data_IF_088498994413
#
_entry.id   IF_088498994413
#
_cell.length_a   1.000
_cell.length_b   1.000
_cell.length_c   1.000
_cell.angle_alpha   90.00
_cell.angle_beta   90.00
_cell.angle_gamma   90.00
#
_symmetry.space_group_name_H-M   'P 1'
#
loop_
_entity.id
_entity.type
_entity.pdbx_description
1 polymer ?
#
# COMPACT_ATOMS: atom_id res chain seq x y z
N UNK A 1 15.32 -17.62 13.27
CA UNK A 1 14.81 -16.91 14.69
C UNK A 1 15.15 -15.84 15.15
N UNK A 2 13.86 -14.96 15.88
CA UNK A 2 14.19 -13.71 15.97
C UNK A 2 15.53 -13.15 17.10
N UNK A 3 15.48 -11.88 16.53
CA UNK A 3 17.03 -11.61 16.54
C UNK A 3 18.35 -11.57 15.77
N UNK A 4 18.25 -12.84 14.86
CA UNK A 4 19.12 -12.63 14.14
C UNK A 4 19.39 -12.12 13.00
N UNK A 5 20.73 -11.62 13.32
CA UNK A 5 21.34 -10.78 12.23
C UNK A 5 22.08 -11.05 11.03
N UNK A 6 21.40 -10.48 9.50
CA UNK A 6 21.89 -10.77 8.27
C UNK A 6 22.88 -9.51 7.91
N UNK A 7 23.76 -9.91 7.28
CA UNK A 7 24.89 -9.22 6.25
C UNK A 7 24.04 -7.57 5.20
N UNK A 8 24.61 -6.94 5.20
CA UNK A 8 23.99 -5.88 4.21
C UNK A 8 24.20 -6.89 2.63
N UNK A 9 23.27 -6.57 1.77
CA UNK A 9 23.21 -7.19 0.22
C UNK A 9 23.29 -5.55 -0.24
N UNK A 10 23.11 -4.26 0.05
CA UNK A 10 23.11 -3.07 -0.70
C UNK A 10 24.43 -3.11 -1.57
N UNK A 11 23.68 -2.55 -2.74
CA UNK A 11 24.95 -2.08 -3.61
C UNK A 11 24.04 -0.76 -4.48
N UNK A 12 24.85 -0.08 -5.35
CA UNK A 12 24.82 1.44 -5.52
C UNK A 12 24.88 1.56 -7.00
N UNK A 13 24.34 2.03 -8.19
CA UNK A 13 24.13 1.85 -9.24
C UNK A 13 23.55 3.03 -10.20
N UNK A 14 23.88 3.66 -11.13
CA UNK A 14 23.47 4.76 -12.00
C UNK A 14 22.53 4.19 -12.98
N UNK A 15 21.43 4.92 -12.64
CA UNK A 15 19.90 4.32 -13.17
C UNK A 15 20.36 4.79 -15.04
N UNK A 16 20.44 3.69 -15.55
CA UNK A 16 20.77 4.24 -16.88
C UNK A 16 19.91 5.28 -17.73
N UNK A 17 18.46 5.38 -17.37
CA UNK A 17 17.72 6.78 -18.21
C UNK A 17 17.58 7.90 -17.13
N UNK A 18 18.02 7.91 -15.94
CA UNK A 18 17.46 9.34 -15.48
C UNK A 18 19.51 9.60 -15.04
N UNK A 19 20.44 8.72 -14.78
CA UNK A 19 21.70 8.73 -14.35
C UNK A 19 21.62 8.90 -13.09
N UNK A 20 20.44 8.82 -12.07
CA UNK A 20 20.34 8.98 -10.66
C UNK A 20 21.22 7.71 -10.18
N UNK A 21 22.00 8.28 -9.03
CA UNK A 21 22.32 6.97 -8.30
C UNK A 21 21.04 6.10 -7.37
N UNK A 22 20.75 4.96 -7.80
CA UNK A 22 19.81 3.92 -7.17
C UNK A 22 20.60 2.75 -6.16
N UNK A 23 20.04 3.04 -4.99
CA UNK A 23 20.70 1.85 -4.07
C UNK A 23 19.40 0.61 -4.05
N UNK A 24 20.00 -0.72 -4.25
CA UNK A 24 19.46 -1.69 -4.30
C UNK A 24 19.60 -2.20 -2.82
N UNK A 25 19.02 -2.54 -1.94
CA UNK A 25 18.62 -3.06 -0.40
C UNK A 25 18.81 -4.10 -0.25
N UNK A 26 18.21 -5.01 -1.15
CA UNK A 26 18.05 -6.19 -0.89
C UNK A 26 18.46 -6.85 -2.51
N UNK A 27 18.93 -8.25 -2.13
CA UNK A 27 19.55 -8.66 -3.75
C UNK A 27 19.31 -10.18 -3.54
N UNK A 28 18.66 -11.03 -2.57
CA UNK A 28 18.26 -12.43 -2.52
C UNK A 28 16.90 -12.48 -2.55
N UNK A 29 15.78 -13.49 -2.37
CA UNK A 29 14.80 -14.01 -2.01
C UNK A 29 13.65 -13.14 -2.39
N UNK A 30 12.62 -13.00 -1.68
CA UNK A 30 11.37 -12.49 -1.89
C UNK A 30 11.36 -11.14 -0.84
N UNK A 31 11.61 -9.97 -1.09
CA UNK A 31 11.79 -8.73 -0.38
C UNK A 31 10.53 -7.55 -0.73
N UNK A 32 9.99 -7.25 -0.16
CA UNK A 32 9.41 -5.70 -0.08
C UNK A 32 8.82 -5.01 1.55
N UNK A 33 8.78 -4.16 0.41
CA UNK A 33 8.32 -2.76 2.21
C UNK A 33 6.87 -3.10 1.74
N UNK A 34 7.07 -2.32 3.34
CA UNK A 34 5.30 -2.34 3.65
C UNK A 34 4.34 -1.40 2.42
N UNK A 35 3.21 -1.66 2.56
CA UNK A 35 2.27 -1.59 1.34
C UNK A 35 2.40 -0.23 1.41
N UNK A 36 1.98 0.94 0.16
CA UNK A 36 2.22 2.13 -0.26
C UNK A 36 1.66 3.27 0.76
N UNK A 37 0.72 2.92 1.71
CA UNK A 37 -0.07 3.12 2.67
C UNK A 37 0.53 3.01 4.00
N UNK A 38 1.10 2.18 3.99
CA UNK A 38 2.22 1.88 5.33
C UNK A 38 3.41 2.74 5.68
N UNK A 39 3.78 3.71 5.72
CA UNK A 39 5.09 4.48 5.83
C UNK A 39 6.50 3.10 6.04
N UNK A 40 7.34 2.59 5.11
CA UNK A 40 8.07 0.96 5.93
C UNK A 40 9.43 2.19 6.69
N UNK A 41 9.40 3.51 6.54
CA UNK A 41 10.48 4.46 7.57
C UNK A 41 10.29 4.26 8.75
N UNK A 42 10.91 4.24 9.99
CA UNK A 42 11.18 4.42 10.76
C UNK A 42 11.37 5.97 11.53
N UNK A 43 10.56 6.95 12.59
CA UNK A 43 10.48 8.37 12.32
C UNK A 43 11.58 9.00 12.15
N UNK A 44 13.16 8.06 12.92
CA UNK A 44 14.23 9.39 12.20
C UNK A 44 14.48 8.69 10.52
N UNK A 45 14.16 8.22 9.87
CA UNK A 45 14.45 7.73 8.48
C UNK A 45 15.95 6.82 8.33
N UNK A 46 16.15 6.38 9.64
CA UNK A 46 17.46 5.84 9.44
C UNK A 46 17.46 4.21 9.00
N UNK A 47 16.22 3.56 9.50
CA UNK A 47 15.67 2.32 9.72
C UNK A 47 14.70 2.04 8.57
N UNK A 48 14.53 1.00 8.11
CA UNK A 48 13.13 0.12 7.16
C UNK A 48 12.39 -0.71 7.92
N UNK A 49 11.76 -0.73 7.80
CA UNK A 49 10.61 -2.37 7.79
C UNK A 49 9.85 -2.88 6.86
N UNK A 50 10.56 -4.25 6.60
CA UNK A 50 10.39 -4.72 5.39
C UNK A 50 9.92 -6.49 5.85
N UNK A 51 9.13 -6.91 4.72
CA UNK A 51 8.80 -8.32 4.34
C UNK A 51 10.14 -9.25 3.57
N UNK A 52 10.45 -10.43 3.95
CA UNK A 52 11.39 -11.40 3.69
C UNK A 52 11.55 -12.94 3.93
N UNK A 53 11.31 -13.31 2.57
CA UNK A 53 10.72 -14.90 3.02
C UNK A 53 12.72 -15.74 3.25
N UNK A 54 13.88 -15.33 3.30
CA UNK A 54 15.34 -15.48 4.13
C UNK A 54 15.41 -16.51 4.69
N UNK A 55 14.12 -16.84 5.42
CA UNK A 55 14.18 -17.58 6.63
C UNK A 55 13.66 -18.88 6.41
N UNK A 56 12.83 -18.87 5.26
CA UNK A 56 12.40 -19.96 4.70
C UNK A 56 12.32 -20.08 3.25
N UNK A 57 13.48 -19.73 2.25
CA UNK A 57 13.53 -19.55 0.46
C UNK A 57 12.58 -20.90 0.15
N UNK A 58 12.06 -21.52 0.15
CA UNK A 58 11.69 -22.88 -0.31
C UNK A 58 9.90 -22.21 0.11
N UNK A 59 9.59 -21.61 0.64
CA UNK A 59 8.08 -20.46 1.52
C UNK A 59 8.23 -19.37 0.82
N UNK A 60 6.45 -18.98 0.02
CA UNK A 60 6.15 -17.84 -0.40
C UNK A 60 5.58 -16.89 1.03
N UNK A 61 6.25 -17.39 2.48
CA UNK A 61 5.68 -17.01 3.42
C UNK A 61 7.36 -16.26 3.98
N UNK A 62 6.59 -14.94 3.92
CA UNK A 62 7.53 -13.87 4.94
C UNK A 62 8.30 -13.91 6.31
N UNK A 63 8.57 -13.04 6.55
CA UNK A 63 8.79 -12.84 8.12
C UNK A 63 8.91 -11.26 8.20
N UNK A 64 8.63 -10.29 8.99
CA UNK A 64 9.66 -9.04 9.38
C UNK A 64 10.71 -8.81 9.76
N UNK A 65 11.49 -7.78 9.18
CA UNK A 65 12.77 -7.52 9.07
C UNK A 65 12.78 -6.13 9.50
N UNK A 66 14.10 -5.16 10.16
CA UNK A 66 13.88 -4.36 10.35
C UNK A 66 15.60 -3.99 9.60
N UNK A 67 15.91 -2.72 8.67
CA UNK A 67 17.42 -2.86 8.15
C UNK A 67 17.95 -1.23 8.80
N UNK A 68 18.83 -1.55 8.79
CA UNK A 68 19.64 -0.27 9.02
C UNK A 68 20.20 0.44 7.62
N UNK A 69 19.95 1.35 6.90
CA UNK A 69 19.62 2.42 6.05
C UNK A 69 21.56 2.68 5.88
N UNK A 70 21.87 2.75 6.75
CA UNK A 70 23.41 3.24 6.54
C UNK A 70 24.63 2.02 6.40
N UNK A 71 24.39 1.07 7.16
CA UNK A 71 25.15 -0.28 7.46
C UNK A 71 24.58 -1.19 6.36
N UNK A 72 23.23 -1.55 6.00
CA UNK A 72 22.60 -2.45 5.60
C UNK A 72 22.24 -3.90 6.27
N UNK A 73 22.70 -4.10 7.33
CA UNK A 73 22.98 -4.44 8.27
C UNK A 73 21.04 -5.12 8.79
N UNK A 74 20.19 -6.05 8.51
CA UNK A 74 19.05 -6.36 8.73
C UNK A 74 18.91 -7.58 10.25
N UNK A 75 17.86 -7.28 10.96
CA UNK A 75 17.61 -7.74 11.89
C UNK A 75 15.81 -8.51 11.67
N UNK A 76 15.81 -9.64 11.87
CA UNK A 76 14.57 -10.87 11.90
C UNK A 76 13.80 -10.43 13.06
N UNK A 77 12.82 -9.98 13.05
CA UNK A 77 11.75 -9.73 14.62
C UNK A 77 10.48 -10.48 14.40
N UNK A 78 10.07 -11.39 13.21
CA UNK A 78 9.08 -11.94 13.68
C UNK A 78 9.73 -13.96 13.48
N UNK A 79 8.87 -14.54 13.58
CA UNK A 79 9.63 -16.17 12.87
C UNK A 79 8.07 -16.71 13.39
N UNK A 80 6.67 -16.22 12.32
CA UNK A 80 5.59 -17.43 12.72
C UNK A 80 5.60 -18.38 11.49
N UNK A 81 4.99 -19.29 12.22
CA UNK A 81 4.87 -20.41 10.88
C UNK A 81 4.16 -20.22 10.00
N UNK A 82 2.71 -19.54 10.09
CA UNK A 82 1.89 -19.22 8.65
C UNK A 82 2.96 -18.15 8.01
N UNK A 83 3.80 -17.52 8.64
CA UNK A 83 4.60 -16.40 8.02
C UNK A 83 3.32 -15.01 7.51
N UNK A 84 4.13 -14.10 7.28
CA UNK A 84 2.94 -12.83 7.18
C UNK A 84 3.18 -12.58 5.65
N UNK A 85 1.76 -12.35 4.86
CA UNK A 85 1.83 -11.87 3.65
C UNK A 85 1.63 -10.71 3.21
N UNK A 86 2.08 -9.83 1.46
CA UNK A 86 2.11 -8.83 1.82
C UNK A 86 1.00 -8.12 1.90
N UNK A 87 0.75 -6.42 2.47
CA UNK A 87 -0.53 -5.79 2.74
C UNK A 87 -0.91 -6.00 4.19
N UNK A 88 0.14 -7.46 4.70
CA UNK A 88 -0.82 -7.39 6.43
C UNK A 88 0.25 -7.14 7.50
N UNK A 89 0.84 -5.81 7.21
CA UNK A 89 1.47 -5.19 8.31
C UNK A 89 1.10 -3.89 8.32
N UNK A 90 0.75 -3.68 9.22
CA UNK A 90 0.90 -1.67 9.69
C UNK A 90 1.83 -1.49 11.05
N UNK A 91 2.08 -0.35 11.08
CA UNK A 91 2.81 0.09 12.07
C UNK A 91 2.38 1.81 12.76
N UNK A 92 2.52 2.10 14.20
CA UNK A 92 2.60 3.48 14.43
C UNK A 92 3.38 4.30 14.34
N UNK A 93 3.00 5.67 14.10
CA UNK A 93 4.11 6.70 13.42
C UNK A 93 5.47 6.74 14.02
N UNK A 94 5.00 6.22 15.73
CA UNK A 94 6.48 6.58 15.88
C UNK A 94 7.41 5.29 16.14
N UNK A 95 6.90 4.43 15.62
CA UNK A 95 7.65 2.93 15.13
C UNK A 95 7.54 1.81 16.21
N UNK A 96 6.47 2.41 17.82
CA UNK A 96 6.92 1.42 18.57
C UNK A 96 5.93 0.38 18.54
N UNK A 97 5.00 0.32 17.81
CA UNK A 97 3.92 -1.18 17.81
C UNK A 97 3.86 -1.67 16.39
N UNK A 98 3.96 -2.38 16.21
CA UNK A 98 3.58 -3.31 14.54
C UNK A 98 2.75 -4.24 14.88
N UNK A 99 1.50 -4.32 13.89
CA UNK A 99 0.21 -5.53 14.09
C UNK A 99 0.51 -5.74 12.77
N UNK A 100 0.09 -7.13 12.53
CA UNK A 100 0.03 -7.93 11.70
C UNK A 100 -0.80 -9.23 11.65
N UNK A 101 -1.07 -9.60 10.61
CA UNK A 101 -1.58 -11.02 10.25
C UNK A 101 -0.21 -12.18 10.07
N UNK A 102 -0.53 -13.39 10.61
CA UNK A 102 -0.23 -14.39 10.40
C UNK A 102 -1.09 -15.76 10.17
N UNK A 103 -1.52 -16.28 9.30
CA UNK A 103 -2.37 -17.40 9.25
C UNK A 103 -4.13 -16.32 9.17
N UNK A 104 -4.67 -16.44 10.64
CA UNK A 104 -6.02 -16.26 11.18
C UNK A 104 -5.99 -15.32 12.27
N UNK A 105 -4.79 -15.09 12.49
CA UNK A 105 -4.28 -14.17 13.77
C UNK A 105 -3.77 -12.87 13.63
N UNK A 106 -4.35 -12.08 14.24
CA UNK A 106 -3.61 -10.66 14.37
C UNK A 106 -2.74 -10.53 15.79
N UNK A 107 -1.58 -10.28 15.25
CA UNK A 107 -0.31 -9.93 16.65
C UNK A 107 -0.24 -8.66 16.59
N UNK A 108 0.20 -8.55 18.00
CA UNK A 108 1.21 -7.17 17.90
C UNK A 108 2.55 -7.04 18.40
N UNK A 109 3.13 -6.75 17.66
CA UNK A 109 4.56 -6.79 18.57
C UNK A 109 5.11 -5.41 18.65
N UNK A 110 5.69 -5.14 19.63
CA UNK A 110 6.26 -3.77 20.32
C UNK A 110 8.11 -4.05 20.37
N UNK A 111 8.43 -2.72 19.75
CA UNK A 111 9.78 -3.04 19.37
C UNK A 111 10.66 -2.77 20.23
N UNK A 112 10.23 -2.02 20.96
CA UNK A 112 11.35 -1.92 22.03
C UNK A 112 11.54 -3.05 23.29
N UNK A 113 10.16 -3.72 23.55
CA UNK A 113 10.31 -4.84 24.31
C UNK A 113 10.75 -5.98 24.06
N UNK A 114 10.13 -6.39 22.73
CA UNK A 114 9.87 -7.53 21.68
C UNK A 114 8.97 -8.34 21.81
N UNK A 115 8.56 -8.05 22.80
CA UNK A 115 6.97 -8.54 23.37
C UNK A 115 6.11 -8.82 21.48
N UNK A 116 5.90 -10.15 21.94
CA UNK A 116 4.67 -10.50 20.33
C UNK A 116 3.36 -10.85 21.02
N UNK A 117 2.66 -10.24 21.04
CA UNK A 117 1.26 -10.41 21.67
C UNK A 117 0.37 -11.01 21.06
N UNK A 118 -0.73 -11.77 21.27
CA UNK A 118 -2.01 -12.57 20.34
C UNK A 118 -2.74 -11.41 20.29
N UNK A 119 -3.41 -10.65 19.75
CA UNK A 119 -4.32 -9.57 20.19
C UNK A 119 -6.20 -10.90 19.87
N UNK A 120 -5.90 -10.89 18.55
CA UNK A 120 -7.23 -11.71 17.86
C UNK A 120 -7.00 -12.85 17.28
N UNK A 121 -7.61 -13.87 17.30
CA UNK A 121 -7.72 -15.12 16.57
C UNK A 121 -8.92 -15.62 15.45
N UNK A 122 -9.83 -15.69 14.15
CA UNK A 122 -10.38 -15.65 13.83
C UNK A 122 -10.93 -16.91 13.63
N UNK A 123 -11.92 -17.35 13.99
CA UNK A 123 -12.59 -18.87 14.32
C UNK A 123 -13.59 -18.86 13.63
N UNK A 124 -13.93 -18.07 12.62
CA UNK A 124 -15.13 -18.45 11.29
C UNK A 124 -14.65 -18.84 10.17
N UNK A 125 -15.17 -18.71 9.00
CA UNK A 125 -14.67 -18.70 7.61
C UNK A 125 -14.68 -17.34 7.17
N UNK A 126 -13.76 -16.71 7.49
CA UNK A 126 -13.20 -15.29 7.01
C UNK A 126 -12.17 -15.24 6.92
N UNK A 127 -11.39 -14.45 6.13
CA UNK A 127 -10.19 -13.79 5.51
C UNK A 127 -9.32 -12.18 6.26
N UNK A 128 -8.89 -12.05 6.84
CA UNK A 128 -8.16 -11.18 7.28
C UNK A 128 -7.52 -10.24 6.44
N UNK A 129 -7.59 -8.64 6.68
CA UNK A 129 -6.99 -7.78 5.44
C UNK A 129 -7.03 -6.81 5.34
N UNK A 130 -5.79 -5.81 5.31
CA UNK A 130 -5.95 -4.37 5.52
C UNK A 130 -6.15 -3.79 6.91
N UNK A 131 -4.96 -4.29 7.46
CA UNK A 131 -5.52 -3.72 8.96
C UNK A 131 -4.20 -2.17 9.16
N UNK A 132 -4.80 -1.30 9.97
CA UNK A 132 -4.71 0.19 10.23
C UNK A 132 -4.53 0.44 11.81
N UNK A 133 -3.61 1.26 12.78
CA UNK A 133 -4.23 2.03 13.44
C UNK A 133 -5.02 3.31 13.33
N UNK A 134 -5.28 3.41 14.41
CA UNK A 134 -5.62 4.65 14.69
C UNK A 134 -4.73 5.56 14.97
N UNK A 135 -4.72 6.79 14.76
CA UNK A 135 -3.35 8.28 14.56
C UNK A 135 -3.22 8.66 15.94
N UNK A 136 -3.85 7.93 17.10
CA UNK A 136 -3.67 7.58 18.60
C UNK A 136 -3.09 6.66 19.20
N UNK A 137 -2.98 5.12 18.47
CA UNK A 137 -2.22 4.31 18.19
C UNK A 137 -2.98 3.57 19.60
N UNK A 138 -4.11 3.31 19.85
CA UNK A 138 -5.25 2.81 20.72
C UNK A 138 -5.87 1.78 20.21
N UNK A 139 -6.17 1.76 19.00
CA UNK A 139 -7.03 0.73 18.01
C UNK A 139 -6.06 0.55 16.64
N UNK A 140 -6.60 -0.95 16.47
CA UNK A 140 -6.71 -1.32 14.90
C UNK A 140 -7.79 -1.99 14.49
N UNK A 141 -8.05 -1.35 13.06
CA UNK A 141 -9.31 -1.29 12.34
C UNK A 141 -8.61 -2.31 11.44
N UNK A 142 -9.64 -3.35 10.85
CA UNK A 142 -9.61 -4.01 9.70
C UNK A 142 -10.94 -4.92 8.96
N UNK A 143 -10.08 -5.33 7.75
CA UNK A 143 -11.22 -5.89 7.38
C UNK A 143 -11.46 -7.47 7.36
N UNK A 144 -12.52 -7.88 6.97
CA UNK A 144 -12.59 -9.41 7.24
C UNK A 144 -13.77 -9.51 5.85
N UNK A 145 -13.07 -10.68 5.30
CA UNK A 145 -14.23 -10.75 4.20
C UNK A 145 -14.61 -12.26 3.79
N UNK A 146 -15.75 -12.44 3.99
CA UNK A 146 -16.32 -14.04 3.29
C UNK A 146 -14.98 -14.94 2.99
N UNK A 147 -14.73 -15.76 3.46
CA UNK A 147 -13.32 -16.82 2.81
C UNK A 147 -14.52 -17.49 1.49
N UNK A 148 -13.65 -17.74 0.42
CA UNK A 148 -14.33 -18.15 -0.88
C UNK A 148 -13.25 -19.13 -1.36
N UNK A 149 -12.41 -19.95 -0.21
CA UNK A 149 -11.54 -20.73 -1.04
C UNK A 149 -11.70 -21.35 -2.52
N UNK A 150 -12.88 -21.92 -2.86
CA UNK A 150 -12.81 -22.20 -4.32
C UNK A 150 -12.72 -21.39 -5.82
N UNK A 151 -12.64 -20.28 -4.89
CA UNK A 151 -12.15 -19.13 -6.02
C UNK A 151 -10.44 -18.63 -6.06
N UNK A 152 -9.64 -18.95 -7.60
CA UNK A 152 -8.20 -18.31 -6.68
C UNK A 152 -8.49 -17.19 -6.19
N UNK A 153 -7.60 -16.54 -5.57
CA UNK A 153 -6.96 -15.69 -4.96
C UNK A 153 -6.07 -14.93 -5.41
N UNK A 154 -5.82 -14.00 -6.34
CA UNK A 154 -5.11 -13.15 -6.65
C UNK A 154 -3.51 -13.79 -7.55
N UNK A 155 -3.53 -14.75 -8.16
CA UNK A 155 -2.59 -15.61 -8.70
C UNK A 155 -1.44 -14.76 -10.23
N UNK A 156 -1.17 -15.30 -10.99
CA UNK A 156 -0.71 -14.32 -12.00
C UNK A 156 -2.19 -13.66 -12.22
N UNK A 157 -2.05 -12.58 -12.75
CA UNK A 157 -2.90 -11.65 -13.69
C UNK A 157 -4.18 -11.39 -13.28
N UNK A 158 -4.47 -11.39 -11.92
CA UNK A 158 -5.70 -11.11 -11.15
C UNK A 158 -6.78 -12.28 -11.25
N UNK A 159 -6.45 -13.58 -11.92
CA UNK A 159 -6.84 -14.82 -12.06
C UNK A 159 -8.22 -14.90 -10.84
N UNK A 160 -9.25 -14.83 -11.48
CA UNK A 160 -10.77 -15.33 -10.20
C UNK A 160 -11.04 -14.10 -9.52
N UNK A 161 -10.44 -12.45 -9.61
CA UNK A 161 -10.94 -11.35 -9.05
C UNK A 161 -11.65 -10.84 -9.59
N UNK A 162 -12.70 -11.04 -10.17
CA UNK A 162 -13.88 -10.67 -10.80
C UNK A 162 -15.33 -11.70 -10.23
N UNK A 163 -14.90 -12.73 -10.39
CA UNK A 163 -15.27 -13.78 -9.51
C UNK A 163 -15.45 -13.66 -8.33
N UNK A 164 -14.22 -13.56 -7.35
CA UNK A 164 -14.46 -13.12 -6.26
C UNK A 164 -15.00 -12.16 -5.95
N UNK A 165 -15.43 -10.90 -6.32
CA UNK A 165 -15.79 -10.14 -6.08
C UNK A 165 -17.63 -9.97 -6.50
N UNK A 166 -17.81 -11.23 -7.12
CA UNK A 166 -19.17 -11.36 -7.21
C UNK A 166 -19.51 -12.56 -6.11
N UNK A 167 -18.78 -13.03 -5.65
CA UNK A 167 -18.60 -14.27 -4.67
C UNK A 167 -19.06 -14.37 -3.24
N UNK A 168 -18.49 -12.63 -2.90
CA UNK A 168 -18.05 -12.12 -1.23
C UNK A 168 -19.72 -11.73 -1.29
N UNK A 169 -20.35 -12.07 -0.30
CA UNK A 169 -21.39 -11.74 0.50
C UNK A 169 -21.25 -10.97 1.91
N UNK A 170 -20.23 -11.09 2.83
CA UNK A 170 -20.17 -10.56 3.97
C UNK A 170 -18.93 -10.03 3.93
N UNK A 171 -18.67 -8.96 4.22
CA UNK A 171 -17.76 -7.95 4.03
C UNK A 171 -17.80 -7.16 5.41
N UNK A 172 -16.65 -7.14 6.12
CA UNK A 172 -16.87 -6.53 7.68
C UNK A 172 -15.51 -4.99 7.89
N UNK A 173 -16.07 -4.54 8.72
CA UNK A 173 -14.89 -3.55 9.08
C UNK A 173 -14.96 -3.96 10.17
N UNK A 174 -14.03 -4.30 10.94
CA UNK A 174 -13.75 -4.58 12.13
C UNK A 174 -12.95 -3.79 13.20
N UNK A 175 -13.05 -3.70 14.70
CA UNK A 175 -11.99 -2.94 15.29
C UNK A 175 -11.74 -3.45 16.61
N UNK A 176 -10.73 -3.43 17.29
CA UNK A 176 -10.14 -3.88 18.16
C UNK A 176 -8.76 -3.04 19.28
N UNK A 177 -9.40 -3.10 20.37
CA UNK A 177 -7.97 -1.90 21.20
C UNK A 177 -6.82 -2.88 20.86
N UNK A 178 -5.45 -2.13 21.51
CA UNK A 178 -4.27 -2.32 21.32
C UNK A 178 -4.01 -3.41 22.72
N UNK A 179 -4.57 -3.70 23.45
CA UNK A 179 -4.48 -3.84 24.62
C UNK A 179 -5.33 -5.58 24.36
N UNK A 180 -6.07 -5.53 22.91
CA UNK A 180 -6.68 -7.32 22.84
C UNK A 180 -8.27 -7.00 23.02
N UNK A 181 -8.68 -5.87 24.03
CA UNK A 181 -10.19 -6.02 24.48
C UNK A 181 -10.56 -5.08 23.22
N UNK A 182 -12.60 -4.90 23.90
CA UNK A 182 -13.52 -4.65 22.76
C UNK A 182 -13.71 -4.60 20.97
N UNK A 183 -12.92 -6.16 21.04
CA UNK A 183 -13.72 -6.17 19.32
C UNK A 183 -14.62 -6.41 19.09
N UNK A 184 -14.98 -5.49 18.13
CA UNK A 184 -15.97 -6.04 17.28
C UNK A 184 -16.55 -5.26 15.84
N UNK A 185 -17.14 -6.02 14.92
CA UNK A 185 -17.69 -5.23 13.59
C UNK A 185 -18.39 -3.87 13.63
N UNK A 186 -17.40 -2.62 12.85
CA UNK A 186 -18.23 -1.36 12.96
C UNK A 186 -19.48 -1.41 11.89
N UNK A 187 -18.77 -2.17 10.66
CA UNK A 187 -19.59 -2.79 9.62
C UNK A 187 -20.10 -3.87 9.21
N UNK A 188 -21.06 -3.88 8.48
CA UNK A 188 -21.52 -5.23 7.57
C UNK A 188 -21.61 -4.81 6.37
N UNK A 189 -20.97 -5.67 5.50
CA UNK A 189 -21.51 -5.22 4.05
C UNK A 189 -21.80 -6.06 2.94
N UNK A 190 -22.64 -6.23 1.83
CA UNK A 190 -22.47 -7.38 1.00
C UNK A 190 -21.73 -7.37 -0.10
N UNK A 191 -20.68 -6.45 -0.03
CA UNK A 191 -19.12 -6.32 -1.03
C UNK A 191 -18.02 -7.02 -0.22
N UNK A 192 -17.61 -7.13 -1.34
CA UNK A 192 -15.93 -7.23 -0.72
C UNK A 192 -15.47 -5.51 -0.46
N UNK A 193 -14.75 -5.73 0.96
CA UNK A 193 -14.36 -4.50 1.54
C UNK A 193 -12.84 -4.62 2.01
N UNK A 194 -12.27 -3.54 0.83
CA UNK A 194 -10.39 -3.74 1.08
C UNK A 194 -10.28 -2.23 1.87
N UNK A 195 -8.83 -2.28 1.15
CA UNK A 195 -7.83 -1.05 1.57
C UNK A 195 -8.34 -0.01 3.13
N UNK A 196 -8.97 -0.54 4.06
CA UNK A 196 -8.97 0.32 4.97
C UNK A 196 -8.17 0.79 5.83
N UNK A 197 -8.29 2.11 5.88
CA UNK A 197 -7.14 2.68 6.62
C UNK A 197 -7.77 3.90 7.30
N UNK A 198 -7.08 4.24 8.73
CA UNK A 198 -7.61 5.22 9.76
C UNK A 198 -7.07 6.51 9.19
N UNK A 199 -7.86 7.84 9.64
CA UNK A 199 -7.83 9.02 8.93
C UNK A 199 -6.38 9.40 10.00
N UNK A 200 -5.17 10.13 9.30
CA UNK A 200 -3.76 10.24 10.23
C UNK A 200 -4.28 11.32 11.12
N UNK A 201 -5.25 12.19 11.19
CA UNK A 201 -5.66 13.29 12.20
C UNK A 201 -6.64 13.26 12.80
N UNK A 202 -8.05 12.10 13.08
CA UNK A 202 -8.83 11.82 13.29
C UNK A 202 -9.29 10.24 13.80
N UNK A 203 -9.17 9.70 15.10
CA UNK A 203 -9.10 8.14 15.28
C UNK A 203 -11.01 7.77 15.01
N UNK A 204 -11.61 8.51 14.79
CA UNK A 204 -12.96 8.05 14.58
C UNK A 204 -13.43 8.64 13.47
N UNK A 205 -12.38 8.52 12.46
CA UNK A 205 -12.96 8.60 10.93
C UNK A 205 -12.04 7.67 10.37
N UNK A 206 -12.68 6.82 9.53
CA UNK A 206 -11.86 5.81 8.42
C UNK A 206 -12.21 5.92 7.16
N UNK A 207 -11.32 5.30 6.07
CA UNK A 207 -12.24 5.36 4.81
C UNK A 207 -11.52 3.26 4.42
N UNK A 208 -12.32 2.85 3.32
CA UNK A 208 -12.31 1.59 3.24
C UNK A 208 -12.59 1.57 1.38
N UNK A 209 -12.21 0.67 0.78
CA UNK A 209 -12.92 0.61 -0.60
C UNK A 209 -13.47 -0.86 -0.91
N UNK A 210 -14.51 -0.47 -1.72
CA UNK A 210 -15.59 -1.86 -2.34
C UNK A 210 -14.31 -2.28 -3.44
N UNK A 211 -13.96 -3.83 -3.25
CA UNK A 211 -13.05 -4.28 -4.11
C UNK A 211 -13.68 -5.16 -5.14
N UNK A 212 -12.56 -4.44 -6.51
CA UNK A 212 -13.37 -5.51 -7.80
C UNK A 212 -12.35 -5.23 -8.63
N UNK A 213 -12.99 -5.75 -10.12
CA UNK A 213 -12.24 -4.77 -11.38
C UNK A 213 -12.61 -3.20 -11.58
N UNK A 214 -12.20 -2.45 -11.73
CA UNK A 214 -12.40 -1.03 -11.73
C UNK A 214 -13.46 -0.54 -12.45
N UNK A 215 -14.24 -1.16 -13.85
CA UNK A 215 -14.79 -0.91 -14.41
C UNK A 215 -16.13 -2.00 -14.27
N UNK A 216 -16.62 -2.63 -12.88
CA UNK A 216 -17.34 -3.15 -12.82
C UNK A 216 -17.77 -2.49 -10.95
N UNK A 217 -17.12 -1.65 -9.84
CA UNK A 217 -17.09 -1.22 -9.43
C UNK A 217 -17.33 0.30 -9.56
N UNK A 218 -19.00 0.36 -9.24
CA UNK A 218 -19.75 1.87 -9.53
C UNK A 218 -19.19 2.92 -8.21
N UNK A 219 -18.78 2.22 -7.11
CA UNK A 219 -18.54 3.51 -6.37
C UNK A 219 -17.41 2.63 -5.27
N UNK A 220 -16.26 3.10 -5.42
CA UNK A 220 -14.94 2.55 -5.06
C UNK A 220 -14.84 2.76 -3.38
N UNK A 221 -14.83 3.97 -3.17
CA UNK A 221 -14.18 4.87 -2.12
C UNK A 221 -15.41 5.46 -1.03
N UNK A 222 -14.85 5.13 0.11
CA UNK A 222 -16.22 4.87 1.40
C UNK A 222 -15.36 5.56 2.81
N UNK A 223 -15.58 6.69 3.13
CA UNK A 223 -15.82 7.25 4.37
C UNK A 223 -16.77 6.77 5.45
N UNK A 224 -16.27 5.91 6.77
CA UNK A 224 -16.75 5.65 7.85
C UNK A 224 -16.75 6.20 8.73
N UNK A 225 -17.45 6.51 9.81
CA UNK A 225 -17.44 6.87 11.65
C UNK A 225 -17.27 5.70 11.74
N UNK A 226 -16.18 5.37 12.69
CA UNK A 226 -15.82 4.28 13.41
C UNK A 226 -16.49 4.38 15.14
N UNK A 227 -17.08 5.31 15.16
CA UNK A 227 -17.90 5.47 16.34
C UNK A 227 -19.14 4.90 16.18
N UNK A 228 -20.17 5.63 14.97
CA UNK A 228 -21.55 4.78 14.54
C UNK A 228 -21.66 4.25 13.35
N UNK A 229 -20.50 3.88 12.84
CA UNK A 229 -20.69 2.80 11.49
C UNK A 229 -21.01 3.49 10.76
N UNK A 230 -21.90 4.63 10.68
CA UNK A 230 -22.56 5.99 9.60
C UNK A 230 -20.88 6.01 8.54
N UNK A 231 -21.70 5.56 7.06
CA UNK A 231 -20.50 5.75 6.23
C UNK A 231 -21.04 6.08 4.84
N UNK A 232 -20.71 7.27 4.04
CA UNK A 232 -20.90 7.43 2.87
C UNK A 232 -19.66 7.46 1.73
N UNK A 233 -19.87 7.52 0.07
CA UNK A 233 -19.16 7.79 -0.75
C UNK A 233 -18.66 9.10 -0.48
N UNK A 234 -17.30 8.36 -0.84
CA UNK A 234 -16.08 9.77 -0.98
C UNK A 234 -15.79 9.40 -2.25
N UNK A 235 -16.04 11.10 -3.14
CA UNK A 235 -16.10 11.15 -4.95
C UNK A 235 -16.88 10.29 -5.44
N UNK A 236 -18.65 10.60 -5.75
CA UNK A 236 -19.12 10.01 -6.57
C UNK A 236 -18.93 9.77 -7.85
N UNK A 237 -18.49 8.72 -8.36
CA UNK A 237 -18.07 8.11 -9.72
C UNK A 237 -19.20 7.90 -10.61
N UNK A 238 -18.90 8.48 -11.81
CA UNK A 238 -19.62 8.18 -12.90
C UNK A 238 -19.26 6.75 -13.98
N UNK A 239 -20.37 6.47 -14.67
CA UNK A 239 -19.46 5.34 -15.80
C UNK A 239 -18.56 5.43 -16.26
N UNK A 240 -18.00 6.61 -16.34
CA UNK A 240 -16.16 6.79 -17.08
C UNK A 240 -14.93 6.18 -16.15
N UNK A 241 -15.63 6.82 -14.70
CA UNK A 241 -14.49 6.51 -13.60
C UNK A 241 -14.18 5.07 -13.52
N UNK A 242 -12.43 5.16 -13.42
CA UNK A 242 -11.85 3.73 -13.09
C UNK A 242 -11.04 4.29 -11.63
N UNK A 243 -11.23 4.37 -10.59
CA UNK A 243 -10.57 4.67 -9.48
C UNK A 243 -10.12 3.37 -8.67
N UNK A 244 -8.66 3.66 -8.89
CA UNK A 244 -7.74 2.17 -8.68
C UNK A 244 -7.79 2.53 -7.04
N UNK A 245 -7.01 3.65 -6.78
CA UNK A 245 -6.04 3.65 -5.58
C UNK A 245 -6.31 4.86 -4.70
N UNK A 246 -6.44 4.60 -3.28
CA UNK A 246 -6.95 5.93 -2.40
C UNK A 246 -5.90 5.80 -0.87
N UNK A 247 -5.57 6.83 -0.62
CA UNK A 247 -4.48 7.08 0.55
C UNK A 247 -5.01 8.42 1.05
N UNK A 248 -4.49 8.61 2.55
CA UNK A 248 -4.79 9.36 3.40
C UNK A 248 -3.52 10.41 3.14
N UNK A 249 -3.73 11.76 2.59
CA UNK A 249 -2.39 12.81 3.18
C UNK A 249 -2.19 12.96 4.77
N UNK A 250 -0.98 13.12 4.88
CA UNK A 250 -0.62 13.55 6.25
C UNK A 250 -1.95 14.92 6.86
N UNK A 251 -2.01 15.56 6.56
CA UNK A 251 -3.21 16.68 6.55
C UNK A 251 -4.36 16.19 6.82
N UNK A 252 -5.00 15.21 6.49
CA UNK A 252 -6.26 14.32 6.35
C UNK A 252 -7.06 14.52 5.45
N UNK A 253 -6.46 15.19 4.35
CA UNK A 253 -7.41 14.86 2.78
C UNK A 253 -7.25 13.18 2.31
N UNK A 254 -8.27 12.79 1.49
CA UNK A 254 -8.34 11.89 0.62
C UNK A 254 -7.29 11.79 -0.87
N UNK A 255 -6.24 10.98 -1.08
CA UNK A 255 -5.96 11.37 -2.42
C UNK A 255 -6.65 9.86 -3.27
N UNK A 256 -6.63 10.07 -4.42
CA UNK A 256 -7.30 9.08 -5.28
C UNK A 256 -6.84 9.22 -6.55
N UNK A 257 -6.55 7.65 -7.20
CA UNK A 257 -6.16 7.66 -9.09
C UNK A 257 -7.39 7.71 -9.65
N UNK A 258 -7.49 7.87 -10.61
CA UNK A 258 -8.40 7.78 -11.71
C UNK A 258 -7.96 7.62 -13.05
N UNK A 259 -7.68 6.42 -13.60
CA UNK A 259 -7.78 5.79 -14.94
C UNK A 259 -8.11 6.63 -16.09
N UNK A 260 -9.34 6.60 -15.56
CA UNK A 260 -10.25 6.87 -16.84
C UNK A 260 -11.01 5.94 -18.19
N UNK A 261 -9.94 5.52 -18.44
CA UNK A 261 -10.58 4.43 -19.67
C UNK A 261 -9.23 3.33 -19.22
N UNK A 262 -10.03 1.78 -20.11
CA UNK A 262 -9.69 0.50 -20.34
C UNK A 262 -9.12 -0.58 -19.27
N UNK A 263 -9.71 -0.17 -18.14
CA UNK A 263 -9.38 -1.44 -16.59
C UNK A 263 -10.77 -2.20 -16.77
N UNK A 264 -10.52 -3.23 -17.49
CA UNK A 264 -11.56 -4.30 -17.38
C UNK A 264 -10.95 -5.14 -16.70
N UNK A 265 -10.52 -5.05 -15.67
CA UNK A 265 -9.98 -6.14 -14.35
C UNK A 265 -9.26 -6.92 -14.42
N UNK A 266 -8.60 -6.90 -15.77
CA UNK A 266 -7.48 -8.21 -15.79
C UNK A 266 -6.41 -7.60 -15.72
N UNK A 267 -4.98 -8.01 -15.80
CA UNK A 267 -4.03 -7.84 -15.12
C UNK A 267 -3.16 -7.12 -16.38
N UNK A 268 -3.14 -7.49 -17.23
CA UNK A 268 -2.98 -6.76 -18.91
C UNK A 268 -2.93 -5.02 -18.85
N UNK A 269 -3.74 -4.84 -17.60
CA UNK A 269 -3.71 -3.22 -17.12
C UNK A 269 -2.99 -2.76 -16.49
N UNK A 270 -1.96 -3.17 -15.80
CA UNK A 270 -1.08 -2.64 -15.11
C UNK A 270 0.28 -2.44 -15.85
N UNK A 271 0.57 -3.89 -16.62
CA UNK A 271 1.82 -3.51 -17.48
C UNK A 271 1.58 -2.79 -18.45
N UNK A 272 -0.12 -1.96 -18.72
CA UNK A 272 0.08 -1.51 -20.22
C UNK A 272 -0.18 0.55 -19.76
N UNK A 273 0.72 0.93 -20.67
CA UNK A 273 0.82 2.16 -20.00
C UNK A 273 -0.50 2.92 -20.73
N UNK A 274 -1.36 3.68 -20.25
CA UNK A 274 -2.08 4.67 -20.63
C UNK A 274 -2.01 5.83 -20.85
N UNK A 275 -1.66 6.80 -21.88
CA UNK A 275 -1.29 8.36 -22.14
C UNK A 275 -2.74 8.59 -22.32
N UNK A 276 -2.67 10.15 -21.97
CA UNK A 276 -3.80 10.99 -22.09
C UNK A 276 -4.47 11.28 -23.63
N UNK A 277 -3.42 11.06 -24.46
CA UNK A 277 -3.67 11.67 -25.68
C UNK A 277 -4.11 10.19 -26.67
N UNK A 278 -4.04 9.21 -25.79
CA UNK A 278 -4.41 7.73 -26.15
C UNK A 278 -5.95 7.34 -26.17
N UNK A 279 -6.28 8.09 -25.02
CA UNK A 279 -7.46 7.91 -24.68
C UNK A 279 -9.03 8.70 -25.37
N UNK A 280 -8.60 9.13 -26.29
CA UNK A 280 -9.28 9.91 -27.39
C UNK A 280 -10.83 10.63 -26.79
N UNK A 281 -11.36 11.49 -27.14
CA UNK A 281 -12.59 11.79 -26.52
C UNK A 281 -12.30 12.54 -25.05
N UNK A 282 -11.01 12.96 -24.55
CA UNK A 282 -10.74 13.81 -23.29
C UNK A 282 -10.95 13.33 -22.12
N UNK A 283 -10.96 11.76 -22.29
CA UNK A 283 -10.24 11.04 -21.02
C UNK A 283 -9.27 11.13 -20.55
N UNK A 284 -8.41 12.12 -19.33
CA UNK A 284 -7.18 12.26 -19.25
C UNK A 284 -6.97 11.65 -17.95
N UNK A 285 -5.98 10.81 -17.72
CA UNK A 285 -5.63 10.37 -15.82
C UNK A 285 -5.72 11.42 -15.64
N UNK A 286 -5.95 11.11 -14.16
CA UNK A 286 -5.79 12.21 -13.16
C UNK A 286 -5.72 11.61 -11.74
N UNK A 287 -4.97 12.28 -10.56
CA UNK A 287 -5.24 11.95 -9.23
C UNK A 287 -6.34 13.34 -8.40
N UNK A 288 -6.97 12.98 -7.92
CA UNK A 288 -7.94 14.02 -7.00
C UNK A 288 -7.89 13.81 -5.61
N UNK A 289 -7.88 15.34 -4.86
CA UNK A 289 -8.01 15.61 -3.86
C UNK A 289 -9.80 15.66 -3.30
N UNK A 290 -9.52 14.95 -2.28
CA UNK A 290 -10.79 14.96 -1.69
C UNK A 290 -11.46 15.34 0.21
N UNK A 291 -11.96 16.03 0.06
CA UNK A 291 -12.00 16.10 2.21
C UNK A 291 -12.71 14.78 2.63
N UNK A 292 -12.67 14.42 3.98
CA UNK A 292 -13.47 13.82 4.49
C UNK A 292 -14.88 13.40 4.34
N UNK A 293 -15.58 14.67 3.75
CA UNK A 293 -16.81 14.59 3.50
C UNK A 293 -17.13 14.18 2.18
N UNK A 294 -16.18 13.81 1.28
CA UNK A 294 -15.86 13.35 0.06
C UNK A 294 -16.27 14.20 -1.03
N UNK A 295 -16.06 15.59 -0.58
CA UNK A 295 -16.30 16.70 -1.45
C UNK A 295 -15.24 16.76 -1.97
N UNK A 296 -14.98 16.85 -3.39
CA UNK A 296 -13.57 16.66 -4.65
C UNK A 296 -13.68 18.12 -4.28
N UNK A 297 -12.34 18.76 -4.17
CA UNK A 297 -11.25 20.42 -4.53
C UNK A 297 -10.67 20.68 -5.42
N UNK A 298 -9.62 19.55 -6.06
CA UNK A 298 -9.05 19.21 -6.80
C UNK A 298 -8.66 18.12 -7.10
N UNK A 299 -8.38 18.15 -8.64
CA UNK A 299 -7.78 17.34 -9.52
C UNK A 299 -6.61 17.74 -10.58
N UNK A 300 -5.30 16.77 -10.20
CA UNK A 300 -4.43 17.02 -11.21
C UNK A 300 -3.98 15.81 -12.22
N UNK A 301 -4.15 16.31 -13.77
CA UNK A 301 -4.42 16.16 -15.26
C UNK A 301 -2.66 15.88 -15.31
N UNK A 302 -2.80 14.13 -15.89
CA UNK A 302 -1.54 13.60 -15.98
C UNK A 302 -1.72 12.79 -17.44
N UNK A 303 -0.37 13.12 -17.80
CA UNK A 303 0.05 12.77 -19.33
C UNK A 303 0.08 11.39 -19.50
N UNK A 304 0.06 10.41 -18.46
CA UNK A 304 0.22 9.63 -18.28
C UNK A 304 -0.58 8.76 -16.81
N UNK A 305 -0.92 7.78 -17.11
CA UNK A 305 -1.19 6.83 -15.51
C UNK A 305 -0.18 6.61 -14.78
N UNK A 306 -0.30 6.62 -14.11
CA UNK A 306 0.88 5.77 -12.74
C UNK A 306 -0.30 4.83 -12.27
N UNK A 307 0.20 3.39 -11.67
CA UNK A 307 -0.65 2.30 -10.75
C UNK A 307 -0.63 2.33 -9.45
N UNK A 308 0.36 3.43 -8.77
CA UNK A 308 0.39 4.18 -7.20
C UNK A 308 0.60 5.34 -7.43
N UNK A 309 0.15 6.11 -6.74
CA UNK A 309 0.77 7.65 -5.98
C UNK A 309 1.12 7.49 -4.57
N UNK A 310 2.10 7.95 -4.27
CA UNK A 310 2.20 8.52 -2.66
C UNK A 310 2.34 10.25 -2.95
N UNK A 311 2.06 10.88 -1.78
CA UNK A 311 2.22 12.14 -1.55
C UNK A 311 3.12 12.69 -0.50
N UNK A 312 4.45 13.78 -0.29
CA UNK A 312 5.08 13.94 0.92
C UNK A 312 4.59 15.03 1.70
N UNK A 313 4.73 15.24 2.92
CA UNK A 313 3.68 15.80 3.79
C UNK A 313 3.30 17.19 3.64
N UNK A 314 3.69 18.12 2.19
CA UNK A 314 3.25 18.97 2.17
C UNK A 314 2.76 18.86 0.58
N UNK A 315 1.97 18.11 0.52
CA UNK A 315 1.77 17.53 -0.91
C UNK A 315 2.31 18.91 -2.54
N UNK A 316 3.41 18.98 -2.37
CA UNK A 316 4.20 19.44 -2.98
C UNK A 316 4.91 18.80 -4.12
N UNK A 317 4.99 17.43 -3.43
CA UNK A 317 5.74 16.27 -4.16
C UNK A 317 4.53 15.26 -4.18
N UNK A 318 4.87 14.29 -5.54
CA UNK A 318 4.07 12.96 -5.44
C UNK A 318 4.90 12.15 -6.58
N UNK A 319 5.01 11.51 -5.65
CA UNK A 319 5.86 9.88 -6.71
C UNK A 319 4.94 8.93 -7.13
N UNK A 320 4.75 8.55 -8.03
CA UNK A 320 4.23 7.66 -9.03
C UNK A 320 5.19 6.49 -9.84
N UNK A 321 4.67 5.05 -9.89
CA UNK A 321 4.95 3.71 -10.44
C UNK A 321 4.23 3.87 -11.81
N UNK A 322 4.95 4.61 -12.74
CA UNK A 322 4.38 4.47 -14.38
C UNK A 322 5.04 2.78 -14.49
N UNK A 323 4.19 2.50 -15.74
CA UNK A 323 4.98 1.45 -16.22
C UNK A 323 5.91 0.82 -16.40
N UNK A 324 7.01 1.33 -16.42
CA UNK A 324 8.67 0.81 -16.22
C UNK A 324 9.32 2.41 -15.43
N UNK A 325 8.92 3.16 -15.19
CA UNK A 325 9.67 4.37 -14.38
C UNK A 325 8.99 4.85 -12.94
N UNK A 326 9.76 4.61 -12.05
CA UNK A 326 9.70 5.74 -10.97
C UNK A 326 9.65 7.42 -11.43
N UNK A 327 8.76 7.71 -11.31
CA UNK A 327 8.20 9.40 -11.88
C UNK A 327 7.88 10.07 -10.31
N UNK A 328 8.89 11.11 -10.32
CA UNK A 328 8.80 12.09 -9.17
C UNK A 328 7.64 13.41 -10.03
N UNK A 329 6.53 13.98 -9.64
CA UNK A 329 5.76 14.91 -9.49
C UNK A 329 6.05 15.92 -8.95
N UNK A 330 6.51 17.47 -9.36
CA UNK A 330 6.25 18.30 -8.53
C UNK A 330 5.24 19.15 -9.45
N UNK A 331 4.27 19.64 -7.94
CA UNK A 331 3.56 20.79 -8.51
C UNK A 331 3.54 22.27 -8.02
N UNK A 332 3.00 22.96 -9.27
CA UNK A 332 3.61 24.53 -8.57
C UNK A 332 2.55 25.27 -8.47
N UNK A 333 2.51 26.30 -8.05
CA UNK A 333 1.73 26.94 -7.36
C UNK A 333 0.39 27.29 -7.86
N UNK A 334 0.30 27.34 -9.51
CA UNK A 334 -0.91 26.90 -10.16
C UNK A 334 -1.62 26.23 -10.85
N UNK A 335 -1.04 24.81 -9.82
CA UNK A 335 -1.42 23.45 -10.49
C UNK A 335 -0.96 22.71 -11.95
N UNK A 336 0.38 23.46 -12.41
CA UNK A 336 1.07 23.07 -13.54
C UNK A 336 1.85 21.65 -12.88
N UNK A 337 1.95 20.63 -13.49
CA UNK A 337 3.15 19.36 -13.35
C UNK A 337 4.28 19.29 -13.99
N UNK A 338 5.05 19.03 -13.01
CA UNK A 338 6.30 18.60 -13.70
C UNK A 338 7.06 17.57 -13.43
N UNK A 339 7.03 16.43 -14.62
CA UNK A 339 7.42 15.27 -14.41
C UNK A 339 8.97 14.70 -14.70
N UNK A 340 9.53 14.14 -13.22
CA UNK A 340 11.21 13.71 -13.49
C UNK A 340 11.44 12.06 -13.20
N UNK A 341 11.70 11.44 -14.02
CA UNK A 341 12.13 10.14 -13.70
C UNK A 341 13.07 10.06 -12.73
N UNK A 342 13.40 9.20 -11.79
CA UNK A 342 14.08 9.23 -10.64
C UNK A 342 15.19 7.64 -11.11
N UNK A 343 14.21 6.31 -11.29
CA UNK A 343 14.53 5.05 -11.67
C UNK A 343 13.93 4.48 -12.78
N UNK A 344 14.26 3.61 -13.56
CA UNK A 344 13.91 2.48 -14.28
C UNK A 344 13.68 1.11 -13.53
N UNK A 345 12.75 0.65 -12.88
CA UNK A 345 12.29 -0.47 -12.52
C UNK A 345 12.03 -1.46 -13.04
N UNK A 346 11.39 -1.66 -14.22
CA UNK A 346 11.43 -2.77 -15.34
C UNK A 346 10.89 -3.72 -14.21
N UNK A 347 9.64 -3.39 -13.31
CA UNK A 347 9.46 -4.89 -12.74
C UNK A 347 8.04 -5.14 -13.87
N UNK A 348 7.91 -6.94 -13.41
CA UNK A 348 7.22 -7.44 -14.65
C UNK A 348 5.87 -6.91 -14.45
N UNK A 349 4.97 -6.69 -13.35
CA UNK A 349 3.46 -6.57 -13.00
C UNK A 349 2.91 -7.64 -13.44
N UNK A 350 3.66 -9.03 -12.91
CA UNK A 350 2.87 -9.96 -13.03
C UNK A 350 2.35 -10.89 -12.16
N UNK A 351 2.65 -10.19 -10.69
CA UNK A 351 2.06 -10.72 -9.55
C UNK A 351 1.82 -9.40 -8.42
N UNK A 352 0.75 -9.72 -7.75
CA UNK A 352 0.87 -8.29 -6.68
C UNK A 352 2.59 -7.74 -6.00
N UNK A 353 2.81 -8.95 -5.53
CA UNK A 353 4.25 -8.17 -4.82
C UNK A 353 4.73 -7.54 -5.81
N UNK A 354 4.67 -7.98 -7.24
CA UNK A 354 5.94 -7.34 -7.87
C UNK A 354 5.78 -5.82 -8.58
N UNK A 355 4.46 -5.43 -7.67
CA UNK A 355 4.19 -3.81 -7.73
C UNK A 355 5.08 -3.17 -6.49
N UNK A 356 5.15 -1.55 -7.74
CA UNK A 356 6.49 -0.68 -7.16
C UNK A 356 6.21 -0.33 -5.53
N UNK A 357 4.90 0.22 -5.27
CA UNK A 357 4.36 0.84 -4.39
C UNK A 357 5.01 1.86 -3.47
N UNK A 358 5.66 2.69 -4.45
CA UNK A 358 6.73 3.73 -4.39
C UNK A 358 6.34 4.61 -3.06
N UNK A 359 7.22 5.25 -1.87
CA UNK A 359 6.77 5.95 -1.09
C UNK A 359 7.93 6.82 0.07
N UNK A 360 7.20 7.89 0.26
CA UNK A 360 8.33 8.35 0.64
C UNK A 360 8.74 8.55 1.99
N UNK A 361 10.01 8.67 2.48
CA UNK A 361 10.68 8.58 3.88
C UNK A 361 9.53 9.68 4.38
N UNK A 362 9.72 10.18 6.14
CA UNK A 362 8.36 11.04 6.53
C UNK A 362 9.77 12.76 6.31
N UNK A 363 11.04 12.63 5.89
CA UNK A 363 11.64 14.15 5.84
C UNK A 363 11.78 13.86 4.62
N UNK A 364 10.48 13.56 3.63
CA UNK A 364 10.24 13.89 1.69
C UNK A 364 11.50 13.84 0.95
N UNK A 365 12.97 12.85 2.09
CA UNK A 365 14.45 13.26 1.25
C UNK A 365 14.33 12.03 -0.04
N UNK A 366 14.11 10.67 0.70
CA UNK A 366 14.22 9.72 0.17
C UNK A 366 12.54 8.77 -0.69
N UNK A 367 13.18 8.07 -1.36
CA UNK A 367 11.85 7.17 -1.88
C UNK A 367 12.14 5.79 -1.94
N UNK A 368 11.79 5.47 -1.65
CA UNK A 368 11.68 3.42 -1.27
C UNK A 368 10.61 2.72 -2.61
N UNK A 369 11.23 1.45 -2.83
CA UNK A 369 9.99 1.32 -3.63
C UNK A 369 10.65 -0.38 -4.20
N UNK A 370 9.74 -1.05 -4.54
CA UNK A 370 9.97 -2.55 -4.56
C UNK A 370 10.20 -2.87 -5.80
N UNK A 371 10.65 -3.90 -6.35
CA UNK A 371 10.62 -4.35 -8.19
C UNK A 371 10.81 -5.83 -8.17
N UNK A 372 10.42 -6.35 -9.31
CA UNK A 372 10.88 -7.99 -9.27
C UNK A 372 12.07 -7.94 -10.00
N UNK A 373 13.39 -8.04 -9.91
CA UNK A 373 14.39 -8.71 -11.18
C UNK A 373 14.33 -10.06 -11.94
N UNK A 374 13.60 -10.76 -11.23
CA UNK A 374 13.13 -12.08 -12.04
C UNK A 374 11.98 -12.59 -11.61
N UNK A 375 11.42 -13.54 -12.23
CA UNK A 375 10.46 -14.29 -11.25
C UNK A 375 10.05 -14.66 -10.29
N UNK A 376 11.52 -14.99 -9.04
CA UNK A 376 11.82 -15.36 -8.51
C UNK A 376 11.45 -14.75 -7.04
N UNK A 377 12.73 -13.29 -7.48
CA UNK A 377 13.26 -12.60 -6.44
C UNK A 377 12.50 -10.98 -6.62
N UNK A 378 11.78 -10.42 -6.15
CA UNK A 378 11.40 -8.85 -5.39
C UNK A 378 12.27 -8.82 -4.47
N UNK A 379 12.94 -7.20 -4.96
CA UNK A 379 13.87 -6.33 -3.93
C UNK A 379 13.55 -5.11 -3.85
N UNK A 380 13.97 -4.35 -2.78
CA UNK A 380 13.60 -3.02 -2.37
C UNK A 380 14.88 -2.10 -2.85
N UNK A 381 14.26 -1.11 -3.06
CA UNK A 381 15.26 -0.14 -4.12
C UNK A 381 15.02 1.49 -3.29
N UNK A 382 16.21 2.44 -3.08
CA UNK A 382 16.01 3.38 -2.47
C UNK A 382 16.75 4.74 -3.85
N UNK A 383 15.83 5.72 -3.65
CA UNK A 383 16.39 6.33 -4.79
C UNK A 383 16.09 8.16 -3.67
N UNK A 384 17.07 9.07 -4.10
CA UNK A 384 16.98 9.99 -3.58
C UNK A 384 16.29 11.25 -3.98
N UNK A 385 15.57 11.99 -3.19
CA UNK A 385 15.13 13.26 -3.96
C UNK A 385 15.84 13.73 -4.66
N UNK A 386 15.65 14.79 -5.66
CA UNK A 386 16.74 15.87 -6.23
C UNK A 386 16.62 16.75 -5.07
N UNK A 387 17.64 17.40 -5.03
CA UNK A 387 18.10 18.30 -3.70
C UNK A 387 17.05 19.79 -4.56
N UNK A 388 17.63 19.65 -5.78
CA UNK A 388 16.80 21.48 -6.77
C UNK A 388 15.15 21.33 -6.08
N UNK A 389 14.79 19.98 -5.67
CA UNK A 389 13.11 19.51 -5.68
C UNK A 389 12.73 19.73 -4.25
N UNK A 390 14.17 19.67 -3.44
CA UNK A 390 13.47 19.91 -2.03
C UNK A 390 13.87 21.66 -0.94
#
# INVERSE_FOLDING_TARGET
MIGTKWPSEKHTFLDPVSGQPVTQLTDQYLNFHLYFTDNSFDPSCENIYFQSNRCNPEAERCQLFRMNLESGEMEQLTDDPAGIMQAQVTKTKDGKLIAYFTGKELRLYNTETRENTLLYEEKGDFILSNLFFSCDSKKIGFTRNEDRDTIPDGGPNYLGFKEKMFAIKDGRVSVINVDGSDFHDVLRDTHWISHFQYSPDDPAIAMFCHEGPWNYVQQRIWVINMETGDFRPCFRQSEEDCVGHEFWSEGGDIIFDNRRDGHDGTISSSGTQVFAEETGSGRTPYFGFAHKDGTVYRKIDMPFYCNHYYANADLSLFVGDAVKDIVLISIDENGGTKLTTLARHNTTWKYQRSHCHPNFSWDGKKILYSADTDDTHDNIFLVEVPKELL
#
